data_IF_282101191060
#
_entry.id   IF_282101191060
#
_cell.length_a   1.000
_cell.length_b   1.000
_cell.length_c   1.000
_cell.angle_alpha   90.00
_cell.angle_beta   90.00
_cell.angle_gamma   90.00
#
_symmetry.space_group_name_H-M   'P 1'
#
loop_
_entity.id
_entity.type
_entity.pdbx_description
1 polymer ?
#
# COMPACT_ATOMS: atom_id res chain seq x y z
N UNK A 1 13.35 18.96 -12.51
CA UNK A 1 13.88 19.93 -11.14
C UNK A 1 12.61 20.21 -10.29
N UNK A 2 12.55 20.39 -8.61
CA UNK A 2 11.74 20.93 -7.89
C UNK A 2 11.33 22.20 -8.07
N UNK A 3 10.26 22.70 -8.09
CA UNK A 3 10.49 24.67 -8.17
C UNK A 3 9.48 25.23 -7.16
N UNK A 4 10.54 26.20 -6.78
CA UNK A 4 9.81 26.38 -5.89
C UNK A 4 7.79 26.63 -5.08
N UNK A 5 7.38 26.46 -5.97
CA UNK A 5 5.59 26.23 -5.79
C UNK A 5 5.69 24.76 -5.27
N UNK A 6 6.63 24.05 -6.18
CA UNK A 6 6.40 22.37 -5.47
C UNK A 6 6.64 22.62 -3.63
N UNK A 7 7.22 23.26 -3.51
CA UNK A 7 8.42 23.21 -1.93
C UNK A 7 6.86 23.88 -0.76
N UNK A 8 6.47 24.98 -1.80
CA UNK A 8 5.63 25.46 -0.61
C UNK A 8 4.47 24.30 -0.97
N UNK A 9 3.64 23.92 -1.48
CA UNK A 9 2.95 22.76 -1.74
C UNK A 9 3.07 21.55 -0.74
N UNK A 10 4.40 20.98 -0.55
CA UNK A 10 4.70 20.25 -0.19
C UNK A 10 5.23 20.55 1.58
N UNK A 11 5.28 21.99 1.65
CA UNK A 11 5.65 22.24 2.88
C UNK A 11 4.59 21.76 4.28
N UNK A 12 4.87 20.95 4.99
CA UNK A 12 4.31 20.77 6.52
C UNK A 12 4.63 21.49 7.16
N UNK A 13 5.31 22.30 7.70
CA UNK A 13 6.20 22.64 8.72
C UNK A 13 5.52 22.94 9.92
N UNK A 14 3.92 23.99 9.44
CA UNK A 14 2.61 24.35 10.11
C UNK A 14 2.23 23.19 10.90
N UNK A 15 2.56 21.82 10.93
CA UNK A 15 1.58 20.60 11.39
C UNK A 15 1.97 20.33 12.56
N UNK A 16 1.61 20.25 13.63
CA UNK A 16 2.40 19.39 14.84
C UNK A 16 3.77 18.42 14.61
N UNK A 17 2.96 17.46 13.31
CA UNK A 17 3.84 16.54 12.74
C UNK A 17 3.89 16.71 11.39
N UNK A 18 4.68 16.53 10.64
CA UNK A 18 4.56 16.18 8.96
C UNK A 18 3.90 15.10 8.63
N UNK A 19 3.23 14.10 9.88
CA UNK A 19 2.66 13.10 9.84
C UNK A 19 1.24 13.67 9.79
N UNK A 20 1.04 14.35 10.30
CA UNK A 20 -0.53 14.82 10.77
C UNK A 20 -1.20 15.53 8.91
N UNK A 21 -2.41 15.42 9.30
CA UNK A 21 -3.56 15.50 8.16
C UNK A 21 -3.35 16.98 8.68
N UNK A 22 -3.30 17.45 6.76
CA UNK A 22 -4.01 19.22 6.71
C UNK A 22 -5.47 19.07 6.75
N UNK A 23 -6.44 19.88 7.37
CA UNK A 23 -7.52 20.50 6.96
C UNK A 23 -8.12 20.29 5.56
N UNK A 24 -7.62 20.47 4.94
CA UNK A 24 -7.83 19.65 3.44
C UNK A 24 -7.88 18.42 3.10
N UNK A 25 -6.85 17.70 3.85
CA UNK A 25 -7.00 16.00 3.67
C UNK A 25 -7.63 15.19 4.44
N UNK A 26 -8.24 16.04 5.51
CA UNK A 26 -9.27 15.98 6.85
C UNK A 26 -10.41 15.67 6.13
N UNK A 27 -10.98 16.91 5.19
CA UNK A 27 -12.41 16.72 4.48
C UNK A 27 -12.15 15.99 3.77
N UNK A 28 -11.48 15.27 3.40
CA UNK A 28 -11.38 14.54 2.25
C UNK A 28 -11.77 13.05 2.63
N UNK A 29 -11.71 12.44 3.81
CA UNK A 29 -11.05 11.02 4.59
C UNK A 29 -12.41 11.54 5.45
N UNK A 30 -12.84 12.33 6.23
CA UNK A 30 -13.66 12.58 7.13
C UNK A 30 -15.17 11.61 7.35
N UNK A 31 -15.47 11.85 5.53
CA UNK A 31 -16.82 11.29 5.66
C UNK A 31 -16.78 10.01 5.21
N UNK A 32 -15.82 9.15 5.22
CA UNK A 32 -15.83 7.90 5.45
C UNK A 32 -15.49 7.46 6.28
N UNK A 33 -15.14 7.84 7.24
CA UNK A 33 -14.73 7.08 8.74
C UNK A 33 -16.39 6.59 9.30
N UNK A 34 -16.32 5.39 10.11
CA UNK A 34 -17.94 5.43 10.50
C UNK A 34 -18.36 5.77 10.98
N UNK A 35 -19.44 6.08 12.06
CA UNK A 35 -19.56 6.78 12.93
C UNK A 35 -19.73 6.35 14.20
N UNK A 36 -19.51 6.72 15.22
CA UNK A 36 -19.95 5.90 16.34
C UNK A 36 -21.09 5.09 16.44
N UNK A 37 -20.70 3.66 16.78
CA UNK A 37 -21.82 2.74 17.15
C UNK A 37 -22.53 3.16 17.98
N UNK A 38 -24.21 2.32 17.47
CA UNK A 38 -25.12 3.28 18.52
C UNK A 38 -25.24 2.14 19.45
N UNK A 39 -25.27 2.55 20.57
CA UNK A 39 -25.47 1.62 21.96
C UNK A 39 -23.92 1.90 22.58
N UNK A 40 -23.88 1.00 23.69
CA UNK A 40 -22.67 1.03 24.18
C UNK A 40 -21.93 2.82 25.21
N UNK A 41 -20.50 2.55 25.35
CA UNK A 41 -20.28 3.56 25.70
C UNK A 41 -19.72 4.97 24.75
N UNK A 42 -20.40 6.30 24.70
CA UNK A 42 -20.25 7.10 23.80
C UNK A 42 -18.85 7.38 23.71
N UNK A 43 -18.79 7.76 21.93
CA UNK A 43 -17.15 7.68 21.51
C UNK A 43 -17.03 9.04 21.85
N UNK A 44 -15.50 9.34 22.48
CA UNK A 44 -15.04 10.85 22.88
C UNK A 44 -14.18 11.21 22.12
N UNK A 45 -13.55 10.79 22.07
CA UNK A 45 -11.76 10.18 21.24
C UNK A 45 -11.96 11.08 19.70
N UNK A 46 -11.36 11.88 19.53
CA UNK A 46 -11.17 12.56 18.17
C UNK A 46 -10.52 12.09 16.95
N UNK A 47 -11.56 11.23 16.28
CA UNK A 47 -10.94 10.60 15.46
C UNK A 47 -10.21 10.77 13.85
N UNK A 48 -10.03 12.01 13.96
CA UNK A 48 -8.74 12.76 12.93
C UNK A 48 -7.50 12.44 13.96
N UNK A 49 -7.11 12.63 15.04
CA UNK A 49 -6.18 12.81 16.11
C UNK A 49 -6.07 10.82 15.85
N UNK A 50 -6.57 10.14 16.01
CA UNK A 50 -6.77 8.49 15.68
C UNK A 50 -5.95 8.29 14.82
N UNK A 51 -6.03 9.19 13.14
CA UNK A 51 -5.30 8.98 12.38
C UNK A 51 -4.55 9.21 12.00
N UNK A 52 -4.49 10.37 12.62
CA UNK A 52 -3.12 11.22 12.92
C UNK A 52 -1.81 10.50 13.79
N UNK A 53 -2.05 9.78 14.55
CA UNK A 53 -1.53 9.10 15.77
C UNK A 53 -1.05 7.86 14.65
N UNK A 54 -1.85 7.34 13.76
CA UNK A 54 -1.46 5.85 13.15
C UNK A 54 -0.55 6.14 11.65
N UNK A 55 -0.95 7.28 10.78
CA UNK A 55 0.00 7.78 10.47
C UNK A 55 1.99 8.57 11.00
N UNK A 56 1.06 8.67 11.59
CA UNK A 56 2.50 8.75 12.88
C UNK A 56 3.47 7.39 12.88
N UNK A 57 3.10 6.49 13.76
CA UNK A 57 3.31 5.26 13.50
C UNK A 57 4.10 4.72 12.12
N UNK A 58 3.17 5.22 10.90
CA UNK A 58 3.86 4.87 9.85
C UNK A 58 4.93 5.39 9.46
N UNK A 59 4.70 6.86 9.53
CA UNK A 59 5.61 7.70 8.98
C UNK A 59 7.29 7.46 9.76
N UNK A 60 7.09 7.53 10.76
CA UNK A 60 8.44 7.74 11.86
C UNK A 60 9.16 5.69 12.22
N UNK A 61 7.82 4.89 11.50
CA UNK A 61 8.15 3.59 12.69
C UNK A 61 8.73 3.33 13.99
N UNK A 62 8.20 4.30 14.54
CA UNK A 62 8.64 4.11 16.16
C UNK A 62 7.26 2.96 16.45
N UNK A 63 7.98 2.42 17.40
CA UNK A 63 6.84 1.57 18.68
C UNK A 63 5.83 2.01 19.28
N UNK A 64 4.78 1.29 19.09
CA UNK A 64 3.30 1.70 19.56
C UNK A 64 3.47 2.26 20.94
N UNK A 65 4.49 1.55 21.56
CA UNK A 65 4.79 2.13 23.03
C UNK A 65 5.49 3.37 22.94
N UNK A 66 6.19 3.78 22.16
CA UNK A 66 6.91 4.86 21.99
C UNK A 66 6.15 6.56 21.03
N UNK A 67 5.16 5.60 20.97
CA UNK A 67 4.33 7.56 20.39
C UNK A 67 4.05 8.47 21.43
N UNK A 68 4.63 9.78 20.68
CA UNK A 68 4.56 11.46 21.84
C UNK A 68 3.10 10.91 22.71
N UNK A 69 3.28 11.75 23.84
CA UNK A 69 2.06 11.47 24.48
C UNK A 69 0.93 12.54 24.45
N UNK A 70 1.19 13.47 23.36
CA UNK A 70 0.11 14.30 22.95
C UNK A 70 -0.81 14.24 22.17
N UNK A 71 -0.04 12.59 21.04
CA UNK A 71 -1.28 11.99 20.20
C UNK A 71 -2.28 11.27 21.13
N UNK A 72 -3.34 10.59 21.03
CA UNK A 72 -3.92 9.52 21.15
C UNK A 72 -3.73 8.00 22.44
N UNK A 73 -4.08 7.91 23.14
CA UNK A 73 -3.26 6.82 24.13
C UNK A 73 -3.27 5.37 22.79
N UNK A 74 -1.54 4.52 22.93
CA UNK A 74 -1.55 4.06 22.16
C UNK A 74 -2.72 2.92 21.98
N UNK A 75 -3.09 2.64 22.71
CA UNK A 75 -4.13 1.33 23.11
C UNK A 75 -5.27 1.30 22.09
N UNK A 76 -5.98 3.08 22.21
CA UNK A 76 -6.97 3.39 21.51
C UNK A 76 -6.38 3.63 19.85
N UNK A 77 -5.22 3.88 19.83
CA UNK A 77 -4.65 4.39 18.36
C UNK A 77 -4.86 3.14 17.32
N UNK A 78 -3.88 1.30 18.20
CA UNK A 78 -4.06 0.49 17.67
C UNK A 78 -5.08 -0.33 17.58
N UNK A 79 -6.23 0.48 18.59
CA UNK A 79 -7.71 -0.60 18.29
C UNK A 79 -8.29 -0.57 17.23
N UNK A 80 -8.27 1.29 16.72
CA UNK A 80 -8.75 1.56 15.78
C UNK A 80 -8.37 1.44 14.41
N UNK A 81 -7.03 1.35 14.56
CA UNK A 81 -6.46 0.42 13.41
C UNK A 81 -6.51 -1.22 12.82
N UNK A 82 -6.81 -1.30 13.71
CA UNK A 82 -7.24 -3.15 13.52
C UNK A 82 -8.55 -3.34 13.29
N UNK A 83 -9.29 -2.21 14.01
CA UNK A 83 -10.56 -2.13 13.93
C UNK A 83 -10.98 -1.86 12.30
N UNK A 84 -10.58 -0.92 11.74
CA UNK A 84 -10.52 -0.36 10.59
C UNK A 84 -10.02 -1.36 9.05
N UNK A 85 -9.31 -2.07 10.17
CA UNK A 85 -8.53 -2.89 9.07
C UNK A 85 -9.59 -4.58 8.72
N UNK A 86 -9.86 -4.86 9.84
CA UNK A 86 -10.96 -5.79 9.92
C UNK A 86 -12.16 -5.46 9.03
N UNK A 87 -13.15 -4.14 9.63
CA UNK A 87 -14.24 -3.76 9.24
C UNK A 87 -14.37 -3.34 7.42
N UNK A 88 -13.18 -3.48 7.10
CA UNK A 88 -12.98 -2.73 5.90
C UNK A 88 -12.89 -1.44 5.29
N UNK A 89 -12.70 -0.84 6.79
CA UNK A 89 -13.25 0.84 6.34
C UNK A 89 -11.63 1.68 5.65
N UNK A 90 -10.59 0.89 5.59
CA UNK A 90 -9.53 1.49 5.28
C UNK A 90 -8.98 0.90 3.40
N UNK A 91 -9.80 -0.26 3.28
CA UNK A 91 -10.46 -0.53 1.84
C UNK A 91 -11.39 0.43 1.27
N UNK A 92 -12.47 0.78 1.87
CA UNK A 92 -13.35 2.00 1.59
C UNK A 92 -13.11 3.25 1.28
N UNK A 93 -11.75 3.59 1.97
CA UNK A 93 -11.21 4.66 2.34
C UNK A 93 -10.04 4.74 0.57
N UNK A 94 -9.50 3.69 0.66
CA UNK A 94 -8.50 3.60 0.05
C UNK A 94 -9.28 3.59 -1.53
N UNK A 95 -10.29 2.71 -1.67
CA UNK A 95 -10.99 2.66 -3.24
C UNK A 95 -11.75 4.51 -3.64
N UNK A 96 -12.34 4.65 -2.34
CA UNK A 96 -12.78 5.94 -2.86
C UNK A 96 -11.59 6.92 -2.93
N UNK A 97 -10.59 7.06 -2.26
CA UNK A 97 -9.27 8.23 -3.08
C UNK A 97 -8.90 7.49 -4.35
N UNK A 98 -8.67 6.23 -4.28
CA UNK A 98 -8.50 5.87 -5.56
C UNK A 98 -9.26 5.99 -6.93
N UNK A 99 -9.94 6.20 -7.06
CA UNK A 99 -10.92 6.67 -7.54
C UNK A 99 -11.05 7.42 -8.07
N UNK A 100 -10.80 9.03 -7.15
CA UNK A 100 -10.77 10.50 -6.98
C UNK A 100 -9.71 11.00 -7.40
N UNK A 101 -8.38 10.12 -7.31
CA UNK A 101 -7.25 10.60 -7.68
C UNK A 101 -6.73 10.14 -9.25
N UNK A 102 -7.83 9.35 -9.71
CA UNK A 102 -7.56 8.70 -11.27
C UNK A 102 -8.48 9.42 -12.20
N UNK A 103 -9.89 10.32 -11.77
CA UNK A 103 -10.27 11.42 -12.24
C UNK A 103 -9.51 12.58 -12.06
N UNK A 104 -9.15 12.59 -11.10
CA UNK A 104 -7.94 13.74 -11.07
C UNK A 104 -7.10 14.21 -12.32
N UNK A 105 -6.50 13.13 -11.95
CA UNK A 105 -5.58 12.83 -13.56
C UNK A 105 -5.85 12.49 -14.78
N UNK A 106 -7.37 12.82 -14.86
CA UNK A 106 -8.53 12.60 -16.32
C UNK A 106 -8.06 11.06 -17.06
N UNK A 107 -8.49 10.36 -16.26
CA UNK A 107 -8.26 9.02 -16.18
C UNK A 107 -9.23 8.10 -15.61
N UNK A 108 -10.03 7.61 -16.41
CA UNK A 108 -11.23 6.84 -15.72
C UNK A 108 -10.76 6.07 -14.47
N UNK A 109 -12.02 5.47 -13.73
CA UNK A 109 -12.03 5.19 -12.80
C UNK A 109 -11.61 3.52 -12.50
N UNK A 110 -12.02 3.05 -13.43
CA UNK A 110 -11.48 1.47 -13.44
C UNK A 110 -10.37 1.26 -14.96
N UNK A 111 -8.98 1.24 -14.42
CA UNK A 111 -7.91 0.69 -15.27
C UNK A 111 -7.79 -0.51 -16.42
N UNK A 112 -7.25 -0.26 -17.71
CA UNK A 112 -7.45 -1.27 -18.31
C UNK A 112 -5.99 -2.09 -18.47
N UNK A 113 -5.14 -1.23 -17.79
CA UNK A 113 -3.85 -2.12 -17.56
C UNK A 113 -2.69 -2.25 -16.16
N UNK A 114 -2.41 -3.13 -15.92
CA UNK A 114 -1.99 -3.26 -13.94
C UNK A 114 -0.14 -3.65 -14.83
N UNK A 115 -0.06 -3.43 -13.79
CA UNK A 115 1.19 -4.00 -13.20
C UNK A 115 1.68 -5.03 -11.95
N UNK A 116 2.86 -5.62 -12.35
CA UNK A 116 2.86 -6.34 -10.77
C UNK A 116 4.18 -6.96 -10.54
N UNK A 117 4.56 -6.80 -9.33
CA UNK A 117 5.79 -7.08 -8.94
C UNK A 117 6.00 -7.84 -7.47
N UNK A 118 7.42 -7.80 -6.98
CA UNK A 118 7.67 -8.50 -5.59
C UNK A 118 8.71 -7.29 -5.20
N UNK A 119 9.08 -7.25 -3.66
CA UNK A 119 9.40 -7.04 -2.86
C UNK A 119 9.69 -7.51 -1.56
N UNK A 120 11.13 -8.77 -1.40
CA UNK A 120 11.55 -9.01 -0.52
C UNK A 120 11.93 -8.23 0.92
N UNK A 121 11.48 -8.33 2.15
CA UNK A 121 11.34 -7.30 2.93
C UNK A 121 12.12 -8.18 4.13
N UNK A 122 13.52 -7.41 4.96
CA UNK A 122 13.38 -8.45 5.90
C UNK A 122 12.96 -7.98 7.00
N UNK A 123 12.65 -9.33 7.86
CA UNK A 123 11.79 -9.05 9.30
C UNK A 123 12.37 -9.04 10.19
N UNK A 124 11.81 -8.07 11.12
CA UNK A 124 13.06 -8.28 12.32
C UNK A 124 12.35 -9.67 13.45
N UNK A 125 13.24 -10.20 14.09
CA UNK A 125 13.49 -11.53 15.05
C UNK A 125 12.44 -11.17 15.75
N UNK A 126 11.21 -12.11 15.84
CA UNK A 126 10.61 -12.04 16.89
C UNK A 126 9.75 -13.05 17.48
N UNK A 127 10.45 -13.82 18.65
CA UNK A 127 9.66 -15.10 19.29
C UNK A 127 8.41 -14.69 19.70
N UNK A 128 7.98 -16.15 19.54
CA UNK A 128 6.48 -16.49 19.91
C UNK A 128 6.03 -17.56 18.63
N UNK A 129 4.70 -18.26 18.87
CA UNK A 129 4.41 -18.49 18.04
C UNK A 129 3.31 -18.54 17.13
N UNK A 130 2.53 -17.29 17.56
CA UNK A 130 1.62 -16.76 17.21
C UNK A 130 2.06 -15.64 16.14
N UNK A 131 2.64 -16.12 14.65
CA UNK A 131 3.44 -15.34 14.10
C UNK A 131 3.36 -15.99 12.20
N UNK A 132 2.52 -14.94 11.69
CA UNK A 132 2.88 -15.49 9.91
C UNK A 132 4.15 -16.01 9.61
N UNK A 133 4.29 -16.51 8.75
CA UNK A 133 5.47 -17.61 8.30
C UNK A 133 6.33 -16.37 8.11
N UNK A 134 7.66 -16.88 8.28
CA UNK A 134 8.86 -15.86 7.83
C UNK A 134 9.57 -17.30 6.37
N UNK A 135 10.24 -16.60 5.37
CA UNK A 135 10.90 -17.43 5.01
C UNK A 135 12.68 -16.95 4.01
N UNK A 136 13.09 -17.63 3.58
CA UNK A 136 14.79 -17.18 3.38
C UNK A 136 14.58 -17.15 1.55
N UNK A 137 14.27 -15.58 0.96
CA UNK A 137 14.73 -15.59 -0.63
C UNK A 137 16.15 -15.72 -0.68
N UNK A 138 16.31 -17.02 -1.26
CA UNK A 138 17.81 -17.55 -1.91
C UNK A 138 17.72 -16.34 -3.15
N UNK A 139 17.34 -15.80 -3.73
CA UNK A 139 17.77 -14.57 -4.62
C UNK A 139 17.96 -13.53 -4.55
N UNK A 140 17.48 -13.07 -3.50
CA UNK A 140 18.00 -11.61 -2.80
C UNK A 140 18.99 -11.82 -1.44
N UNK A 141 18.90 -12.94 -0.83
CA UNK A 141 19.92 -13.21 0.64
C UNK A 141 18.81 -12.39 1.41
N UNK A 142 17.68 -12.96 1.92
CA UNK A 142 16.72 -12.03 2.95
C UNK A 142 16.02 -12.93 3.27
N UNK A 143 15.84 -13.48 4.73
CA UNK A 143 14.95 -13.69 5.61
C UNK A 143 13.94 -12.26 6.12
N UNK A 144 12.49 -13.05 5.69
CA UNK A 144 11.36 -11.78 5.80
C UNK A 144 10.12 -12.61 5.51
N UNK A 145 9.56 -11.59 4.57
CA UNK A 145 8.43 -11.32 4.22
C UNK A 145 8.41 -10.90 2.75
N UNK A 146 7.44 -11.36 1.33
CA UNK A 146 7.29 -10.69 0.33
C UNK A 146 5.79 -10.45 0.24
N UNK A 147 6.11 -8.96 -0.27
CA UNK A 147 5.27 -8.05 -0.54
C UNK A 147 4.81 -8.24 -1.45
N UNK A 148 3.59 -8.70 -2.58
CA UNK A 148 3.10 -8.39 -4.10
C UNK A 148 2.23 -7.43 -4.15
N UNK A 149 2.57 -6.15 -4.78
CA UNK A 149 1.93 -5.28 -5.14
C UNK A 149 1.00 -5.36 -7.07
N UNK A 150 0.42 -5.10 -7.32
CA UNK A 150 -0.60 -5.22 -8.24
C UNK A 150 -0.73 -3.39 -8.54
N UNK A 151 -0.52 -2.30 -9.44
CA UNK A 151 -0.86 -1.27 -9.45
C UNK A 151 -1.39 -0.90 -10.97
N UNK A 152 -2.19 0.35 -10.92
CA UNK A 152 -1.91 0.91 -12.21
C UNK A 152 -0.98 1.45 -13.03
N UNK A 153 -0.66 2.08 -14.14
CA UNK A 153 -0.02 2.97 -14.92
C UNK A 153 -0.08 4.47 -14.15
N UNK A 154 -0.58 4.94 -13.11
CA UNK A 154 -0.34 6.05 -12.13
C UNK A 154 0.75 5.73 -10.86
N UNK A 155 0.80 4.16 -10.79
CA UNK A 155 1.44 3.91 -10.12
C UNK A 155 0.30 3.45 -8.67
N UNK A 156 -0.76 3.81 -8.87
CA UNK A 156 -1.81 3.49 -7.53
C UNK A 156 -2.10 1.96 -7.56
N UNK A 157 -2.14 1.67 -5.93
CA UNK A 157 -2.52 0.47 -5.49
C UNK A 157 -3.43 -0.19 -6.13
N UNK A 158 -3.47 -1.24 -6.43
CA UNK A 158 -5.06 -2.24 -7.18
C UNK A 158 -4.93 -3.42 -6.10
N UNK A 159 -4.19 -4.05 -5.31
CA UNK A 159 -4.02 -4.87 -4.15
C UNK A 159 -2.45 -5.08 -3.81
N UNK A 160 -2.63 -5.91 -2.57
CA UNK A 160 -1.22 -6.05 -1.73
C UNK A 160 -1.39 -7.80 -1.63
N UNK A 161 -0.85 -8.40 -1.70
CA UNK A 161 -0.44 -10.12 -1.10
C UNK A 161 1.13 -9.50 -0.12
N UNK A 162 1.04 -10.55 1.28
CA UNK A 162 2.17 -10.57 2.00
C UNK A 162 2.19 -11.82 2.31
N UNK A 163 3.27 -12.78 2.02
CA UNK A 163 3.87 -13.91 3.02
C UNK A 163 4.92 -14.41 2.67
N UNK A 164 5.51 -15.59 3.55
CA UNK A 164 6.87 -15.76 3.39
C UNK A 164 7.56 -15.56 2.34
N UNK A 165 9.17 -15.46 2.35
CA UNK A 165 9.71 -15.13 1.42
C UNK A 165 10.29 -16.06 0.66
N UNK A 166 10.10 -16.83 0.49
CA UNK A 166 10.58 -18.78 0.16
C UNK A 166 9.52 -18.58 -1.00
N UNK A 167 8.30 -18.58 -0.81
CA UNK A 167 7.39 -18.84 -2.04
C UNK A 167 8.32 -17.48 -3.01
N UNK A 168 8.11 -18.55 -4.20
CA UNK A 168 8.26 -17.95 -5.68
C UNK A 168 7.44 -16.72 -6.45
N UNK A 169 7.57 -16.24 -6.80
CA UNK A 169 6.93 -14.79 -7.10
C UNK A 169 5.44 -15.39 -8.29
N UNK A 170 6.24 -16.30 -9.11
CA UNK A 170 4.52 -17.09 -9.83
C UNK A 170 3.91 -17.69 -8.94
N UNK A 171 3.91 -18.39 -7.27
CA UNK A 171 3.26 -19.17 -6.71
C UNK A 171 2.32 -17.93 -5.77
N UNK A 172 3.19 -17.08 -5.45
CA UNK A 172 2.47 -15.87 -4.56
C UNK A 172 1.67 -14.79 -5.24
N UNK A 173 1.51 -14.83 -6.45
CA UNK A 173 0.87 -13.42 -7.09
C UNK A 173 -0.95 -14.12 -6.91
N UNK A 174 -0.57 -15.88 -6.95
CA UNK A 174 -1.96 -16.17 -6.97
C UNK A 174 -3.49 -16.04 -6.87
N UNK A 175 -3.23 -15.31 -5.66
CA UNK A 175 -4.27 -15.20 -4.87
C UNK A 175 -4.73 -13.62 -4.53
N UNK A 176 -3.63 -13.07 -5.41
CA UNK A 176 -4.04 -10.98 -5.03
C UNK A 176 -4.21 -10.92 -6.67
N UNK A 177 -4.18 -11.76 -7.65
CA UNK A 177 -4.87 -11.49 -9.18
C UNK A 177 -6.81 -12.17 -9.24
N UNK A 178 -6.69 -13.09 -8.19
CA UNK A 178 -8.32 -13.74 -7.91
C UNK A 178 -8.74 -12.77 -7.44
N UNK A 179 -8.49 -11.87 -6.43
CA UNK A 179 -9.02 -10.92 -5.44
C UNK A 179 -9.12 -9.78 -6.27
N UNK A 180 -7.94 -9.27 -6.77
CA UNK A 180 -7.91 -7.79 -7.81
C UNK A 180 -9.05 -7.91 -9.05
N UNK A 181 -9.02 -8.97 -9.78
CA UNK A 181 -10.45 -10.08 -10.84
C UNK A 181 -11.49 -9.24 -10.65
N UNK A 182 -11.85 -9.33 -9.13
CA UNK A 182 -13.72 -9.15 -8.75
C UNK A 182 -13.15 -7.49 -8.93
N UNK A 183 -12.83 -7.22 -8.53
CA UNK A 183 -12.59 -5.51 -8.06
C UNK A 183 -12.04 -5.14 -9.62
N UNK A 184 -11.55 -4.99 -10.44
CA UNK A 184 -10.59 -4.58 -11.74
C UNK A 184 -11.20 -5.22 -12.87
N UNK A 185 -12.80 -5.40 -13.17
CA UNK A 185 -12.73 -6.46 -14.11
C UNK A 185 -12.34 -5.97 -15.14
N UNK A 186 -12.02 -4.57 -15.91
CA UNK A 186 -11.67 -3.85 -17.27
C UNK A 186 -10.18 -4.01 -17.17
N UNK A 187 -9.45 -4.76 -16.54
CA UNK A 187 -8.14 -4.86 -16.76
C UNK A 187 -8.29 -5.95 -17.84
N UNK A 188 -7.20 -5.35 -18.91
CA UNK A 188 -7.01 -6.67 -19.84
C UNK A 188 -5.81 -7.18 -20.27
N UNK A 189 -4.67 -6.14 -19.37
CA UNK A 189 -3.34 -6.46 -19.71
C UNK A 189 -2.31 -6.36 -17.86
N UNK A 190 -1.31 -7.33 -18.04
CA UNK A 190 -0.58 -6.92 -16.73
C UNK A 190 0.37 -7.25 -17.31
N UNK A 191 1.46 -6.63 -16.51
CA UNK A 191 2.97 -6.50 -17.01
C UNK A 191 4.09 -7.03 -16.04
N UNK A 192 4.57 -7.79 -16.22
CA UNK A 192 5.36 -8.55 -14.70
C UNK A 192 6.42 -8.68 -15.36
N UNK A 193 7.27 -9.11 -14.55
CA UNK A 193 9.11 -9.58 -14.88
C UNK A 193 8.83 -11.17 -15.01
N UNK A 194 10.28 -11.35 -15.79
CA UNK A 194 10.75 -13.32 -15.79
C UNK A 194 10.12 -13.63 -14.60
N UNK A 195 10.05 -13.24 -13.33
CA UNK A 195 9.79 -13.81 -12.30
C UNK A 195 8.55 -14.74 -12.33
N UNK A 196 7.44 -13.85 -12.75
CA UNK A 196 6.19 -14.39 -13.56
C UNK A 196 5.92 -14.91 -14.49
N UNK A 197 6.97 -16.06 -15.15
CA UNK A 197 7.09 -17.27 -15.96
C UNK A 197 6.52 -18.62 -15.35
N UNK A 198 6.07 -19.04 -16.96
CA UNK A 198 5.39 -20.66 -16.15
C UNK A 198 3.92 -21.09 -16.39
N UNK A 199 3.83 -22.50 -16.33
CA UNK A 199 2.47 -22.81 -16.75
C UNK A 199 1.32 -22.28 -15.60
N UNK A 200 2.28 -22.40 -14.45
CA UNK A 200 1.45 -22.29 -13.19
C UNK A 200 0.91 -20.62 -13.24
N UNK A 201 1.34 -19.59 -13.72
CA UNK A 201 1.24 -18.22 -13.84
C UNK A 201 0.15 -18.36 -15.23
N UNK A 202 0.79 -18.91 -16.11
CA UNK A 202 -0.28 -18.92 -17.47
C UNK A 202 -1.49 -18.97 -17.30
N UNK A 203 -1.86 -20.46 -16.63
CA UNK A 203 -3.05 -21.20 -15.81
C UNK A 203 -3.96 -20.16 -14.73
N UNK A 204 -2.80 -19.64 -13.83
CA UNK A 204 -3.95 -18.37 -13.06
C UNK A 204 -4.43 -17.62 -14.16
N UNK A 205 -3.80 -16.96 -14.42
CA UNK A 205 -4.23 -15.87 -15.35
C UNK A 205 -5.20 -16.10 -16.80
N UNK A 206 -5.44 -17.32 -16.85
CA UNK A 206 -6.00 -17.79 -17.71
C UNK A 206 -7.69 -17.70 -16.90
N UNK A 207 -7.64 -18.36 -15.87
CA UNK A 207 -8.58 -18.42 -14.93
C UNK A 207 -9.17 -16.75 -14.30
N UNK A 208 -8.31 -16.10 -14.93
CA UNK A 208 -9.19 -14.59 -14.64
C UNK A 208 -9.93 -14.30 -15.79
N UNK A 209 -10.53 -15.11 -17.13
CA UNK A 209 -11.15 -14.65 -18.20
C UNK A 209 -10.40 -13.95 -19.46
N UNK A 210 -10.72 -13.19 -19.14
CA UNK A 210 -9.49 -11.55 -20.04
C UNK A 210 -8.57 -11.07 -19.90
N UNK A 211 -7.82 -11.36 -18.77
CA UNK A 211 -6.30 -10.46 -18.32
C UNK A 211 -5.16 -11.49 -19.36
N UNK A 212 -4.39 -10.85 -19.67
CA UNK A 212 -3.37 -11.28 -20.45
C UNK A 212 -1.96 -11.00 -19.61
N UNK A 213 -1.24 -11.15 -19.29
CA UNK A 213 0.24 -11.22 -18.95
C UNK A 213 1.31 -10.70 -20.40
N UNK A 214 1.58 -9.98 -19.82
CA UNK A 214 2.84 -9.60 -20.79
C UNK A 214 4.56 -9.41 -19.99
N UNK A 215 5.40 -10.56 -20.02
CA UNK A 215 6.35 -10.68 -19.71
C UNK A 215 7.51 -9.70 -20.15
N UNK A 216 8.00 -9.00 -19.88
CA UNK A 216 8.56 -7.76 -19.99
C UNK A 216 10.28 -8.33 -19.47
N UNK A 217 11.29 -8.96 -20.84
CA UNK A 217 12.09 -9.51 -20.38
C UNK A 217 13.26 -8.77 -20.20
N UNK A 218 14.31 -8.49 -19.64
CA UNK A 218 15.80 -7.42 -19.83
C UNK A 218 16.10 -7.64 -21.06
N UNK A 219 16.25 -6.69 -22.47
CA UNK A 219 17.29 -7.81 -23.51
C UNK A 219 18.59 -7.90 -22.35
N UNK A 220 19.23 -8.82 -23.21
CA UNK A 220 20.28 -9.32 -23.08
C UNK A 220 21.83 -8.68 -23.58
N UNK A 221 21.59 -7.40 -24.00
CA UNK A 221 22.05 -6.41 -24.43
C UNK A 221 22.65 -5.34 -23.52
N UNK A 222 23.92 -5.40 -23.14
CA UNK A 222 24.68 -4.18 -22.15
C UNK A 222 24.06 -2.87 -22.14
N UNK A 223 22.96 -2.57 -22.67
CA UNK A 223 22.60 -1.29 -22.48
C UNK A 223 21.46 -1.26 -21.40
N UNK A 224 21.37 0.16 -20.38
CA UNK A 224 20.28 0.17 -20.00
C UNK A 224 18.94 0.42 -21.08
N UNK A 225 18.13 -0.22 -20.97
CA UNK A 225 16.70 0.13 -21.85
C UNK A 225 15.81 -0.02 -20.31
N UNK A 226 15.01 0.92 -20.08
CA UNK A 226 13.62 1.38 -19.58
C UNK A 226 13.01 0.29 -20.12
N UNK A 227 12.73 -0.47 -19.40
CA UNK A 227 11.65 -1.40 -19.54
C UNK A 227 10.24 -1.08 -19.65
N UNK A 228 9.58 -0.95 -21.06
CA UNK A 228 8.33 -0.66 -20.42
C UNK A 228 7.22 -0.37 -19.28
N UNK A 229 6.61 0.16 -18.92
CA UNK A 229 5.92 0.21 -17.50
C UNK A 229 6.20 -0.60 -16.15
N UNK A 230 7.89 -1.20 -16.34
CA UNK A 230 8.16 -1.61 -14.92
C UNK A 230 8.63 -0.32 -13.93
N UNK A 231 9.23 0.53 -14.29
CA UNK A 231 9.48 1.64 -13.63
C UNK A 231 8.37 2.04 -12.70
N UNK A 232 7.35 1.76 -12.99
CA UNK A 232 6.02 2.20 -12.34
C UNK A 232 5.70 1.73 -11.16
N UNK A 233 5.80 0.15 -10.69
CA UNK A 233 5.94 -0.60 -9.69
C UNK A 233 6.96 -0.04 -8.66
N UNK A 234 7.88 -0.25 -9.38
CA UNK A 234 9.39 0.09 -8.83
C UNK A 234 9.56 1.70 -8.05
N UNK A 235 9.12 2.28 -8.40
CA UNK A 235 8.61 3.70 -8.12
C UNK A 235 7.61 3.76 -6.75
N UNK A 236 6.57 2.58 -7.25
CA UNK A 236 5.22 2.24 -6.12
C UNK A 236 6.41 1.86 -4.88
N UNK A 237 7.26 0.95 -5.09
CA UNK A 237 7.73 0.62 -3.85
C UNK A 237 8.52 1.18 -3.21
N UNK A 238 9.12 2.47 -3.58
CA UNK A 238 10.30 3.65 -3.57
C UNK A 238 9.02 4.69 -2.59
N UNK A 239 8.19 4.77 -3.06
CA UNK A 239 7.43 5.55 -2.30
C UNK A 239 6.24 4.60 -0.78
N UNK A 240 6.08 3.52 -0.73
CA UNK A 240 6.17 2.93 0.41
C UNK A 240 7.16 3.15 1.15
N UNK A 241 8.48 2.51 0.74
CA UNK A 241 9.48 2.75 1.84
C UNK A 241 9.98 3.53 2.06
N UNK A 242 9.53 4.80 1.61
CA UNK A 242 9.40 6.15 2.34
C UNK A 242 8.69 6.32 3.97
N UNK A 243 7.92 5.57 4.29
CA UNK A 243 7.36 5.07 5.40
C UNK A 243 8.36 4.03 6.05
N UNK A 244 9.24 5.05 7.03
CA UNK A 244 10.11 4.31 8.13
C UNK A 244 9.31 2.67 8.49
N UNK A 245 7.99 2.44 8.81
CA UNK A 245 7.08 1.34 9.00
C UNK A 245 7.46 0.18 8.19
N UNK A 246 7.75 0.45 7.27
CA UNK A 246 7.32 -0.24 5.79
C UNK A 246 8.59 -0.80 5.45
N UNK A 247 9.99 0.00 5.65
CA UNK A 247 11.24 -0.48 5.25
C UNK A 247 11.89 -2.03 5.72
N UNK A 248 11.00 -2.45 6.62
CA UNK A 248 11.54 -3.67 7.34
C UNK A 248 9.88 -4.01 7.82
N UNK A 249 9.99 -5.27 7.72
CA UNK A 249 8.60 -6.37 8.54
C UNK A 249 8.77 -6.21 9.86
N UNK A 250 8.24 -5.27 10.58
CA UNK A 250 8.02 -5.28 12.06
C UNK A 250 6.35 -6.20 12.56
N UNK A 251 5.78 -6.57 11.55
CA UNK A 251 4.42 -6.90 12.20
C UNK A 251 4.26 -8.72 12.63
N UNK A 252 3.35 -8.66 13.37
CA UNK A 252 3.47 -10.37 13.73
C UNK A 252 2.57 -10.82 12.58
N UNK A 253 1.74 -10.47 11.75
CA UNK A 253 0.37 -10.57 10.75
C UNK A 253 0.77 -9.82 9.43
N UNK A 254 0.82 -10.81 8.44
CA UNK A 254 1.16 -10.54 7.11
C UNK A 254 -0.04 -9.91 6.65
N UNK A 255 -1.57 -10.02 6.82
CA UNK A 255 -2.48 -8.86 6.97
C UNK A 255 -2.09 -7.20 7.66
N UNK A 256 -1.45 -7.63 8.66
CA UNK A 256 -0.93 -5.96 8.99
C UNK A 256 -0.34 -4.81 7.93
N UNK A 257 0.60 -6.10 7.91
CA UNK A 257 1.51 -5.49 6.84
C UNK A 257 0.62 -5.07 5.75
N UNK A 258 0.18 -5.70 5.04
CA UNK A 258 -1.05 -5.26 4.38
C UNK A 258 -1.74 -4.13 4.49
N UNK A 259 -2.38 -3.69 5.69
CA UNK A 259 -2.83 -2.62 6.16
C UNK A 259 -2.14 -1.26 6.21
N UNK A 260 -0.93 -1.55 6.35
CA UNK A 260 0.08 -0.20 6.45
C UNK A 260 0.57 0.36 5.14
N UNK A 261 0.81 -0.93 4.11
CA UNK A 261 0.89 -0.67 2.86
C UNK A 261 -0.21 0.22 2.09
N UNK A 262 -1.49 -0.54 2.50
CA UNK A 262 -2.82 0.86 1.87
C UNK A 262 -2.66 1.55 2.59
N UNK A 263 -2.63 2.27 3.57
CA UNK A 263 -2.13 3.35 4.29
C UNK A 263 -1.22 4.00 3.91
N UNK A 264 0.06 3.63 3.51
CA UNK A 264 0.81 4.57 2.95
C UNK A 264 0.24 5.17 1.30
N UNK A 265 -0.49 4.38 0.88
CA UNK A 265 -1.11 4.70 -0.44
C UNK A 265 -2.33 5.34 0.07
N UNK A 266 -3.30 5.25 0.78
CA UNK A 266 -4.20 6.29 1.74
C UNK A 266 -3.50 7.95 1.97
N UNK A 267 -2.38 7.98 2.44
CA UNK A 267 -1.57 9.07 2.44
C UNK A 267 -0.95 9.67 1.18
N UNK A 268 -0.62 9.21 0.35
CA UNK A 268 0.09 9.44 -1.14
C UNK A 268 -0.93 10.31 -2.20
N UNK A 269 -2.56 9.35 -1.52
CA UNK A 269 -3.53 9.65 -3.04
C UNK A 269 -4.42 11.29 -2.03
N UNK A 270 -4.18 11.73 -0.87
CA UNK A 270 -4.60 12.43 -0.41
C UNK A 270 -3.63 13.66 -0.44
N UNK A 271 -2.77 13.40 -0.47
CA UNK A 271 -1.37 14.54 -0.89
C UNK A 271 -1.58 15.03 -2.06
N UNK A 272 -1.76 14.00 -3.20
CA UNK A 272 -1.92 13.99 -4.97
C UNK A 272 -3.39 15.16 -4.98
N UNK A 273 -4.28 14.31 -4.26
CA UNK A 273 -5.32 15.15 -4.29
C UNK A 273 -5.89 16.54 -3.96
N UNK A 274 -5.40 16.93 -2.44
CA UNK A 274 -4.73 18.67 -2.40
C UNK A 274 -4.27 19.12 -2.73
N UNK A 275 -2.93 18.68 -3.71
CA UNK A 275 -2.33 19.73 -4.21
C UNK A 275 -2.67 19.68 -5.73
N UNK A 276 -3.89 18.91 -6.02
CA UNK A 276 -4.05 19.31 -7.35
C UNK A 276 -5.47 20.22 -7.42
N UNK A 277 -5.98 21.10 -5.86
CA UNK A 277 -6.65 22.08 -5.74
C UNK A 277 -6.19 23.37 -5.60
N UNK A 278 -4.82 23.85 -5.50
CA UNK A 278 -4.34 24.93 -5.39
C UNK A 278 -4.08 25.64 -6.91
#
# INVERSE_FOLDING_TARGET
>A
MWKPEHRLTADRRSLRYPSDLSDAEWVLVAPMIPPARRGGRRRLVDVREVLNAIFYVLSTGCQWNAMPKDLPPKSTAHLYFLLWDWDGTLDRIHDALYVATREAAGREASPTVAIIDSQSSKAAQKGGSALDPQGFDAGKKITGRKRHILVDTLGLLLGVSVHAADIQDRDGAHDLLRRARRRFPFVERIFADGGYQGPKMAKTVAATGCWKIEIVKRSDLHRFVVLPKRWIVERTFAWISRNRRLMRDFERYTRTVAAFVRLAMIRIMLRRLTRSTQ
#
